data_IF_695779495984
#
_entry.id   IF_695779495984
#
_cell.length_a   1.000
_cell.length_b   1.000
_cell.length_c   1.000
_cell.angle_alpha   90.00
_cell.angle_beta   90.00
_cell.angle_gamma   90.00
#
_symmetry.space_group_name_H-M   'P 1'
#
loop_
_entity.id
_entity.type
_entity.pdbx_description
1 polymer ?
#
# COMPACT_ATOMS: atom_id res chain seq x y z
N UNK A 1 -2.06 3.20 -10.67
CA UNK A 1 -0.54 2.24 -9.74
C UNK A 1 -1.20 0.99 -9.73
N UNK A 2 -0.78 -0.06 -9.85
CA UNK A 2 -1.45 -1.24 -9.06
C UNK A 2 -0.92 -0.99 -7.52
N UNK A 3 -1.46 -1.78 -6.73
CA UNK A 3 -1.85 -1.59 -5.23
C UNK A 3 -1.46 -2.94 -4.41
N UNK A 4 -0.51 -2.85 -3.74
CA UNK A 4 -1.03 -3.74 -2.80
C UNK A 4 -0.83 -3.53 -1.10
N UNK A 5 -1.38 -4.79 -0.32
CA UNK A 5 -1.12 -4.46 1.19
C UNK A 5 -0.40 -5.66 1.94
N UNK A 6 1.26 -5.72 2.93
CA UNK A 6 1.26 -6.96 3.42
C UNK A 6 0.39 -7.35 4.50
N UNK A 7 -0.23 -8.03 4.70
CA UNK A 7 -1.38 -8.95 5.75
C UNK A 7 -0.51 -8.82 7.35
N UNK A 8 0.93 -8.42 7.04
CA UNK A 8 1.76 -7.51 8.56
C UNK A 8 0.89 -6.49 9.10
N UNK A 9 0.50 -5.47 7.97
CA UNK A 9 0.23 -4.46 8.53
C UNK A 9 -1.32 -4.04 9.08
N UNK A 10 -2.03 -5.41 8.93
CA UNK A 10 -3.51 -5.32 9.54
C UNK A 10 -3.45 -6.34 10.61
N UNK A 11 -4.59 -6.07 11.45
CA UNK A 11 -4.97 -6.95 12.93
C UNK A 11 -5.68 -7.83 12.14
N UNK A 12 -6.34 -8.57 13.16
CA UNK A 12 -7.10 -9.58 13.03
C UNK A 12 -6.58 -11.25 12.38
N UNK A 13 -7.52 -12.30 12.00
CA UNK A 13 -7.17 -13.23 11.14
C UNK A 13 -6.24 -13.05 10.15
N UNK A 14 -6.41 -13.88 9.17
CA UNK A 14 -5.42 -13.56 8.01
C UNK A 14 -7.06 -13.44 6.81
N UNK A 15 -8.05 -14.34 6.95
CA UNK A 15 -8.99 -13.91 6.18
C UNK A 15 -10.01 -12.68 7.07
N UNK A 16 -9.97 -12.10 7.93
CA UNK A 16 -10.18 -11.22 8.53
C UNK A 16 -9.56 -9.71 7.01
N UNK A 17 -8.06 -9.82 7.33
CA UNK A 17 -6.91 -9.00 6.81
C UNK A 17 -7.40 -8.97 5.16
N UNK A 18 -7.55 -9.78 4.76
CA UNK A 18 -8.19 -10.11 3.28
C UNK A 18 -9.13 -9.60 2.85
N UNK A 19 -10.17 -10.25 3.60
CA UNK A 19 -11.19 -9.00 3.46
C UNK A 19 -11.07 -7.66 3.83
N UNK A 20 -10.23 -7.12 4.69
CA UNK A 20 -10.06 -5.96 5.16
C UNK A 20 -9.74 -5.09 3.54
N UNK A 21 -8.38 -5.62 3.07
CA UNK A 21 -7.86 -5.38 1.91
C UNK A 21 -8.81 -5.11 0.58
N UNK A 22 -9.59 -6.05 0.18
CA UNK A 22 -10.73 -6.14 -0.61
C UNK A 22 -11.71 -5.31 -0.71
N UNK A 23 -12.40 -4.73 0.66
CA UNK A 23 -13.03 -3.58 0.60
C UNK A 23 -12.86 -2.54 0.94
N UNK A 24 -11.35 -2.13 0.95
CA UNK A 24 -10.73 -1.14 0.76
C UNK A 24 -10.28 -0.84 -0.44
N UNK A 25 -10.71 -1.41 -1.78
CA UNK A 25 -9.55 -1.89 -2.99
C UNK A 25 -8.54 -1.53 -3.22
N UNK A 26 -7.88 -2.54 -2.49
CA UNK A 26 -6.47 -3.06 -3.06
C UNK A 26 -6.45 -4.04 -3.99
N UNK A 27 -5.95 -4.20 -4.73
CA UNK A 27 -5.40 -5.28 -6.21
C UNK A 27 -5.04 -6.29 -5.79
N UNK A 28 -4.35 -6.36 -4.82
CA UNK A 28 -3.55 -7.41 -4.52
C UNK A 28 -3.02 -7.26 -2.76
N UNK A 29 -2.37 -8.25 -2.69
CA UNK A 29 -1.99 -8.70 -0.48
C UNK A 29 -0.77 -9.26 -0.70
N UNK A 30 0.31 -8.95 0.22
CA UNK A 30 1.42 -10.21 0.20
C UNK A 30 1.02 -10.91 1.78
N UNK A 31 1.26 -12.18 1.62
CA UNK A 31 1.36 -12.99 2.32
C UNK A 31 2.57 -12.98 3.52
N UNK A 32 2.02 -12.83 4.39
CA UNK A 32 3.03 -12.70 5.67
C UNK A 32 2.73 -13.97 6.51
N UNK A 33 4.01 -15.24 6.49
CA UNK A 33 4.14 -16.23 6.73
C UNK A 33 3.10 -16.71 8.17
N UNK A 34 3.14 -16.09 9.14
CA UNK A 34 3.27 -15.78 10.50
C UNK A 34 1.02 -16.16 10.65
N UNK A 35 1.12 -15.42 9.61
CA UNK A 35 -0.65 -15.30 9.17
C UNK A 35 -1.10 -16.69 8.41
N UNK A 36 -0.48 -17.10 7.33
CA UNK A 36 -0.86 -18.19 6.94
C UNK A 36 -0.38 -19.51 8.35
N UNK A 37 0.58 -19.62 8.86
CA UNK A 37 1.10 -20.58 10.22
C UNK A 37 -0.16 -20.58 10.84
N UNK A 38 -0.78 -19.56 11.56
CA UNK A 38 -1.95 -19.62 12.41
C UNK A 38 -3.62 -19.34 11.97
N UNK A 39 -3.35 -19.65 10.63
CA UNK A 39 -4.76 -19.63 9.67
C UNK A 39 -5.31 -21.33 10.09
N UNK A 40 -6.45 -21.36 10.07
CA UNK A 40 -7.19 -22.59 10.55
C UNK A 40 -7.41 -23.06 9.07
N UNK A 41 -7.03 -22.55 7.59
CA UNK A 41 -7.00 -22.47 6.16
C UNK A 41 -5.87 -22.92 5.81
N UNK A 42 -6.06 -23.72 4.82
CA UNK A 42 -5.14 -24.29 4.01
C UNK A 42 -4.59 -23.85 2.75
N UNK A 43 -3.07 -23.50 2.26
CA UNK A 43 -2.95 -22.52 1.06
C UNK A 43 -3.82 -22.50 -0.08
N UNK A 44 -4.29 -23.85 -0.60
CA UNK A 44 -5.59 -23.68 -1.44
C UNK A 44 -7.02 -23.27 -1.01
N UNK A 45 -6.95 -23.30 0.20
CA UNK A 45 -8.50 -22.12 0.45
C UNK A 45 -8.32 -20.82 0.35
N UNK A 46 -6.71 -20.66 1.22
CA UNK A 46 -6.46 -19.17 0.87
C UNK A 46 -6.92 -18.63 -0.29
N UNK A 47 -6.13 -18.89 -1.38
CA UNK A 47 -5.88 -19.00 -2.79
C UNK A 47 -7.20 -18.66 -3.33
N UNK A 48 -8.23 -20.06 -3.17
CA UNK A 48 -9.46 -19.71 -3.58
C UNK A 48 -10.33 -18.82 -2.99
N UNK A 49 -10.09 -17.94 -1.56
CA UNK A 49 -10.36 -16.88 -1.09
C UNK A 49 -9.92 -15.67 -1.57
N UNK A 50 -9.11 -15.66 -1.94
CA UNK A 50 -8.56 -14.15 -2.68
C UNK A 50 -9.24 -14.09 -3.76
N UNK A 51 -9.25 -15.26 -4.86
CA UNK A 51 -9.87 -15.03 -5.79
C UNK A 51 -10.90 -14.99 -5.54
N UNK A 52 -12.13 -15.46 -4.53
CA UNK A 52 -13.59 -14.88 -4.35
C UNK A 52 -13.09 -13.33 -4.40
N UNK A 53 -12.65 -12.98 -3.38
CA UNK A 53 -12.42 -11.38 -2.92
C UNK A 53 -11.85 -10.32 -4.18
N UNK A 54 -11.66 -10.94 -5.30
CA UNK A 54 -10.92 -10.16 -6.46
C UNK A 54 -9.44 -9.61 -6.15
N UNK A 55 -9.46 -10.42 -5.38
CA UNK A 55 -7.46 -10.18 -4.92
C UNK A 55 -6.77 -11.38 -5.65
N UNK A 56 -5.13 -10.53 -6.21
CA UNK A 56 -4.06 -11.03 -6.09
C UNK A 56 -3.32 -11.41 -4.75
N UNK A 57 -2.72 -12.80 -4.91
CA UNK A 57 -1.74 -12.60 -4.04
C UNK A 57 -0.21 -12.56 -5.00
N UNK A 58 0.56 -11.16 -4.30
CA UNK A 58 1.73 -10.94 -5.16
C UNK A 58 2.74 -11.20 -4.10
N UNK A 59 2.90 -11.64 -3.00
CA UNK A 59 4.34 -12.03 -2.68
C UNK A 59 3.98 -12.75 -1.36
N UNK A 60 4.71 -14.01 -1.43
CA UNK A 60 4.92 -14.52 -0.31
C UNK A 60 6.23 -14.08 0.79
N UNK A 61 6.02 -13.89 2.03
CA UNK A 61 6.89 -13.36 2.70
C UNK A 61 7.23 -13.67 4.36
N UNK A 62 8.41 -13.76 4.52
CA UNK A 62 9.82 -13.47 4.27
C UNK A 62 10.13 -15.34 4.02
N UNK A 63 11.31 -15.37 3.70
CA UNK A 63 12.56 -16.30 3.51
C UNK A 63 14.05 -15.75 4.07
N UNK A 64 14.48 -16.48 5.10
CA UNK A 64 15.62 -15.43 5.51
C UNK A 64 16.77 -16.77 5.60
N UNK A 65 18.03 -16.08 5.85
CA UNK A 65 19.22 -16.84 6.81
C UNK A 65 19.49 -17.86 5.24
N UNK A 66 20.02 -17.48 4.45
CA UNK A 66 20.22 -18.34 3.06
C UNK A 66 21.89 -18.25 2.24
N UNK A 67 22.27 -16.87 2.22
CA UNK A 67 23.20 -16.28 1.64
C UNK A 67 24.23 -15.74 2.39
N UNK A 68 25.60 -16.18 1.98
CA UNK A 68 26.94 -15.90 2.87
C UNK A 68 27.58 -16.72 4.00
N UNK A 69 27.07 -18.02 3.28
CA UNK A 69 27.53 -19.09 4.64
C UNK A 69 28.21 -20.13 3.81
N UNK A 70 28.29 -21.52 5.32
CA UNK A 70 28.80 -22.51 4.34
C UNK A 70 28.19 -23.40 3.77
N UNK A 71 28.92 -24.40 3.29
CA UNK A 71 27.61 -25.31 2.20
C UNK A 71 27.08 -26.33 2.80
N UNK A 72 27.52 -26.75 3.92
CA UNK A 72 26.13 -27.36 4.78
C UNK A 72 25.43 -26.32 5.16
N UNK A 73 25.41 -25.33 5.94
CA UNK A 73 24.24 -24.40 6.08
C UNK A 73 23.61 -24.46 5.23
N UNK A 74 23.64 -23.90 3.84
CA UNK A 74 22.90 -23.90 2.69
C UNK A 74 22.57 -24.64 2.44
N UNK A 75 23.21 -25.83 2.21
CA UNK A 75 22.23 -26.89 1.48
C UNK A 75 21.08 -27.44 2.59
N UNK A 76 21.17 -26.60 4.40
CA UNK A 76 20.12 -26.95 5.10
C UNK A 76 19.01 -25.82 4.54
N UNK A 77 19.75 -24.40 4.12
CA UNK A 77 19.25 -23.55 3.51
C UNK A 77 18.16 -23.68 2.48
N UNK A 78 18.23 -24.41 1.99
CA UNK A 78 17.77 -25.12 0.82
C UNK A 78 16.81 -25.91 0.71
N UNK A 79 16.91 -26.85 1.82
CA UNK A 79 15.86 -27.93 2.17
C UNK A 79 14.27 -26.83 2.78
N UNK A 80 14.71 -25.93 3.60
CA UNK A 80 13.71 -24.77 4.04
C UNK A 80 13.24 -24.42 3.15
N UNK A 81 13.91 -23.72 2.47
CA UNK A 81 13.58 -23.33 0.94
C UNK A 81 12.52 -23.99 -0.11
N UNK A 82 12.65 -25.09 -0.13
CA UNK A 82 12.24 -25.92 -0.84
C UNK A 82 10.77 -26.60 -0.26
N UNK A 83 11.01 -26.63 1.08
CA UNK A 83 9.62 -26.58 1.86
C UNK A 83 8.37 -25.11 1.47
N UNK A 84 8.99 -24.36 1.98
CA UNK A 84 8.53 -22.61 1.19
C UNK A 84 8.09 -22.89 -0.27
N UNK A 85 8.84 -22.96 -1.00
CA UNK A 85 7.98 -23.08 -2.13
C UNK A 85 7.02 -23.59 -2.64
N UNK A 86 7.15 -24.77 -2.05
CA UNK A 86 6.04 -25.90 -2.09
C UNK A 86 4.46 -25.14 -1.72
N UNK A 87 4.64 -24.39 -0.52
CA UNK A 87 3.49 -23.71 0.09
C UNK A 87 3.14 -22.61 -0.93
N UNK A 88 4.53 -21.64 -1.53
CA UNK A 88 3.74 -20.97 -1.88
C UNK A 88 3.29 -21.29 -3.41
N UNK A 89 3.39 -22.17 -4.17
CA UNK A 89 3.28 -22.84 -5.49
C UNK A 89 1.68 -23.08 -4.62
N UNK A 90 0.97 -23.95 -4.05
CA UNK A 90 -0.31 -24.30 -3.23
C UNK A 90 -0.87 -23.15 -3.02
N UNK A 91 -0.41 -21.85 -2.65
CA UNK A 91 -0.92 -19.95 -2.56
C UNK A 91 -1.14 -19.69 -4.30
N UNK A 92 -0.55 -20.57 -5.21
CA UNK A 92 -0.82 -19.99 -6.45
C UNK A 92 0.44 -18.23 -6.14
N UNK A 93 0.97 -18.51 -5.45
CA UNK A 93 2.04 -16.87 -5.52
C UNK A 93 3.13 -17.64 -6.51
N UNK A 94 3.63 -16.33 -7.45
CA UNK A 94 5.21 -16.65 -8.48
C UNK A 94 6.02 -16.17 -7.21
N UNK A 95 6.05 -15.46 -6.63
CA UNK A 95 7.62 -14.55 -6.16
C UNK A 95 7.40 -14.54 -5.15
N UNK A 96 8.39 -14.96 -3.74
CA UNK A 96 9.12 -14.93 -2.24
C UNK A 96 10.18 -13.94 -2.48
N UNK A 97 9.79 -13.01 -1.33
CA UNK A 97 10.75 -12.60 -0.82
C UNK A 97 12.00 -13.12 -0.09
N UNK A 98 13.31 -12.84 0.01
CA UNK A 98 14.08 -13.33 -0.01
C UNK A 98 14.81 -12.68 0.56
N UNK A 99 15.46 -12.21 1.99
CA UNK A 99 15.67 -11.12 2.66
C UNK A 99 17.25 -11.78 2.61
N UNK A 100 17.71 -10.52 2.74
CA UNK A 100 19.62 -10.48 2.83
C UNK A 100 20.22 -11.52 4.43
N UNK A 101 20.85 -11.82 4.63
CA UNK A 101 21.22 -12.36 6.12
C UNK A 101 22.03 -11.56 6.86
N UNK A 102 21.09 -12.08 8.29
CA UNK A 102 21.95 -10.97 9.45
C UNK A 102 22.54 -11.60 10.54
N UNK A 103 21.90 -12.88 10.75
CA UNK A 103 22.70 -13.88 11.75
C UNK A 103 23.67 -15.24 11.29
N UNK A 104 23.01 -15.55 10.72
CA UNK A 104 23.69 -16.76 9.84
C UNK A 104 24.66 -16.38 9.52
N UNK A 105 24.89 -15.44 8.20
CA UNK A 105 25.90 -15.13 7.54
C UNK A 105 27.64 -15.22 7.94
N UNK A 106 28.60 -15.74 7.08
CA UNK A 106 29.84 -16.03 8.05
C UNK A 106 30.90 -15.99 6.99
N UNK A 107 30.11 -16.02 5.22
CA UNK A 107 30.84 -15.12 4.25
C UNK A 107 30.46 -14.36 3.81
N UNK A 108 31.63 -13.20 3.48
CA UNK A 108 31.86 -11.50 3.36
C UNK A 108 32.34 -11.77 1.77
N UNK A 109 31.74 -12.26 0.80
CA UNK A 109 32.51 -12.22 -0.40
C UNK A 109 31.03 -12.81 -1.42
N UNK A 110 31.17 -11.82 -2.48
CA UNK A 110 29.39 -11.37 -3.54
C UNK A 110 30.01 -12.93 -4.54
N UNK A 111 30.52 -13.68 -4.53
CA UNK A 111 31.18 -14.66 -5.65
C UNK A 111 29.96 -15.90 -4.77
N UNK A 112 30.24 -15.72 -3.75
CA UNK A 112 30.23 -16.81 -3.02
C UNK A 112 28.31 -16.54 -2.56
N UNK A 113 27.96 -15.64 -2.84
CA UNK A 113 26.42 -14.83 -2.57
C UNK A 113 26.06 -14.87 -3.43
N UNK A 114 26.17 -15.17 -5.09
CA UNK A 114 25.74 -14.79 -6.07
C UNK A 114 25.61 -16.25 -6.59
N UNK A 115 26.52 -17.37 -6.46
CA UNK A 115 26.24 -19.11 -6.48
C UNK A 115 25.62 -19.48 -5.70
N UNK A 116 25.15 -18.75 -4.57
CA UNK A 116 24.16 -19.40 -3.39
C UNK A 116 22.67 -18.65 -4.20
N UNK A 117 22.58 -17.58 -4.18
CA UNK A 117 21.24 -17.38 -5.04
C UNK A 117 21.32 -18.01 -5.97
N UNK A 118 21.93 -18.29 -7.44
CA UNK A 118 21.70 -18.84 -8.27
C UNK A 118 21.19 -20.27 -8.04
N UNK A 119 21.66 -21.16 -7.67
CA UNK A 119 21.58 -22.51 -7.23
C UNK A 119 20.27 -22.17 -6.43
N UNK A 120 19.53 -21.28 -5.47
CA UNK A 120 18.56 -20.97 -4.96
C UNK A 120 17.47 -20.75 -6.00
N UNK A 121 17.44 -19.82 -7.21
CA UNK A 121 17.27 -19.98 -8.20
C UNK A 121 16.43 -20.90 -9.16
N UNK A 122 17.39 -21.57 -9.44
CA UNK A 122 17.46 -22.85 -10.30
C UNK A 122 16.35 -23.85 -9.16
N UNK A 123 16.33 -23.98 -8.19
CA UNK A 123 15.63 -24.35 -7.25
C UNK A 123 14.24 -24.22 -7.35
N UNK A 124 13.53 -22.49 -7.06
CA UNK A 124 12.77 -21.78 -7.25
C UNK A 124 12.14 -22.17 -8.60
N UNK A 125 12.93 -21.75 -9.48
CA UNK A 125 12.39 -22.58 -11.17
C UNK A 125 11.71 -23.78 -11.34
N UNK A 126 12.48 -25.37 -10.39
CA UNK A 126 11.36 -26.55 -10.41
C UNK A 126 9.80 -25.96 -9.89
N UNK A 127 9.56 -24.73 -9.16
CA UNK A 127 8.22 -24.31 -8.61
C UNK A 127 7.73 -23.47 -9.39
N UNK A 128 7.84 -23.03 -10.36
CA UNK A 128 7.61 -21.87 -11.18
C UNK A 128 7.40 -20.35 -10.55
N UNK A 129 8.53 -20.07 -9.27
CA UNK A 129 8.35 -19.45 -8.90
C UNK A 129 10.17 -18.46 -8.78
N UNK A 130 9.99 -16.77 -8.71
CA UNK A 130 11.10 -15.62 -8.72
C UNK A 130 11.03 -15.55 -7.02
N UNK A 131 12.58 -15.11 -6.79
CA UNK A 131 13.21 -14.86 -5.34
C UNK A 131 13.17 -13.50 -5.62
N UNK A 132 12.64 -12.67 -4.98
CA UNK A 132 12.52 -11.17 -4.84
C UNK A 132 13.87 -11.04 -3.55
N UNK A 133 15.15 -10.77 -3.93
CA UNK A 133 16.17 -10.57 -2.87
C UNK A 133 16.40 -8.98 -2.61
N UNK A 134 16.27 -9.06 -1.15
CA UNK A 134 15.79 -7.57 -0.33
C UNK A 134 17.16 -7.63 0.36
N UNK A 135 17.78 -6.04 0.44
CA UNK A 135 18.50 -5.92 1.38
C UNK A 135 18.09 -5.02 2.59
N UNK A 136 18.30 -6.16 3.16
CA UNK A 136 17.87 -5.42 4.77
C UNK A 136 19.18 -4.47 5.23
N UNK A 137 18.20 -3.19 5.86
CA UNK A 137 19.23 -2.18 6.93
C UNK A 137 19.89 -2.18 7.85
N UNK A 138 19.77 -3.68 8.18
CA UNK A 138 20.35 -4.49 9.35
C UNK A 138 21.17 -5.70 9.13
N UNK A 139 21.31 -5.81 7.56
CA UNK A 139 22.02 -6.47 6.41
C UNK A 139 23.37 -7.11 7.05
N UNK A 140 23.98 -8.59 7.22
CA UNK A 140 25.09 -8.60 7.72
C UNK A 140 26.29 -7.82 7.19
N UNK A 141 26.22 -8.58 5.92
CA UNK A 141 27.36 -7.77 4.89
C UNK A 141 26.64 -7.24 3.77
N UNK A 142 25.27 -7.81 3.30
CA UNK A 142 24.60 -6.83 2.66
C UNK A 142 23.05 -6.11 2.53
N UNK A 143 23.65 -4.68 2.71
CA UNK A 143 22.48 -4.07 3.71
C UNK A 143 22.31 -2.76 3.03
N UNK A 144 22.87 -2.44 1.51
CA UNK A 144 21.95 -1.60 0.55
C UNK A 144 21.48 -2.31 -0.36
N UNK A 145 20.98 -1.67 -0.91
CA UNK A 145 20.00 -2.10 -2.50
C UNK A 145 20.91 -2.24 -3.49
N UNK A 146 21.78 -1.18 -3.81
CA UNK A 146 22.91 -1.54 -5.02
C UNK A 146 23.89 -2.37 -4.90
N UNK A 147 23.91 -3.18 -3.57
CA UNK A 147 24.81 -4.19 -3.25
C UNK A 147 23.96 -5.65 -3.55
N UNK A 148 23.11 -5.27 -3.38
CA UNK A 148 22.12 -6.91 -3.51
C UNK A 148 21.38 -6.54 -5.11
N UNK A 149 21.89 -5.60 -5.60
CA UNK A 149 21.22 -6.04 -7.15
C UNK A 149 22.54 -6.39 -8.08
N UNK A 150 23.97 -5.67 -7.84
CA UNK A 150 25.10 -6.03 -7.78
C UNK A 150 25.23 -7.63 -7.56
N UNK A 151 25.12 -8.28 -6.34
CA UNK A 151 25.30 -9.56 -6.44
C UNK A 151 23.87 -10.48 -7.16
N UNK A 152 22.78 -9.96 -7.24
CA UNK A 152 21.49 -10.32 -8.29
C UNK A 152 21.85 -10.61 -9.66
N UNK A 153 22.81 -9.60 -10.48
CA UNK A 153 23.41 -9.28 -11.30
C UNK A 153 24.91 -10.31 -11.81
N UNK A 154 25.09 -10.70 -10.80
CA UNK A 154 26.07 -11.87 -10.76
C UNK A 154 25.40 -13.26 -10.97
N UNK A 155 24.72 -13.36 -10.12
CA UNK A 155 24.08 -14.88 -10.08
C UNK A 155 23.43 -15.09 -11.63
N UNK A 156 23.02 -14.00 -12.45
CA UNK A 156 22.63 -14.12 -13.36
C UNK A 156 21.65 -15.48 -14.16
N UNK A 157 20.72 -15.06 -13.32
CA UNK A 157 19.23 -16.41 -13.02
C UNK A 157 17.66 -15.57 -13.57
N UNK A 158 17.20 -16.16 -14.26
CA UNK A 158 16.13 -15.33 -14.56
C UNK A 158 14.79 -15.55 -13.64
N UNK A 159 15.24 -16.33 -12.31
CA UNK A 159 14.23 -16.35 -11.18
C UNK A 159 14.43 -15.76 -9.97
N UNK A 160 15.84 -15.10 -9.53
CA UNK A 160 16.41 -13.83 -9.17
C UNK A 160 16.30 -12.56 -9.64
N UNK A 161 15.60 -11.66 -8.89
CA UNK A 161 15.61 -10.53 -8.95
C UNK A 161 15.99 -9.69 -7.47
N UNK A 162 15.57 -8.43 -8.12
CA UNK A 162 15.35 -7.53 -6.42
C UNK A 162 13.92 -7.17 -5.88
N UNK A 163 14.25 -6.90 -4.38
CA UNK A 163 12.73 -6.41 -3.65
C UNK A 163 13.51 -4.94 -3.16
N UNK A 164 12.73 -4.11 -3.81
CA UNK A 164 13.17 -2.62 -3.17
C UNK A 164 11.90 -2.21 -2.29
N UNK A 165 12.39 -2.24 -0.69
CA UNK A 165 11.45 -1.56 -0.11
C UNK A 165 12.18 -0.28 0.40
N UNK A 166 11.23 0.74 0.45
CA UNK A 166 11.91 1.91 0.51
C UNK A 166 12.24 2.07 2.14
N UNK A 167 11.71 1.59 3.23
CA UNK A 167 12.23 1.89 4.39
C UNK A 167 13.67 1.59 4.37
N UNK A 168 14.42 0.38 3.99
CA UNK A 168 15.36 0.01 4.11
C UNK A 168 16.54 0.79 3.76
N UNK A 169 16.02 1.53 2.37
CA UNK A 169 16.61 2.19 1.43
C UNK A 169 16.97 3.92 2.43
N UNK A 170 16.07 4.25 2.70
CA UNK A 170 15.87 5.52 3.23
C UNK A 170 16.62 6.10 4.63
N UNK A 171 16.00 4.81 5.26
CA UNK A 171 16.36 4.88 6.84
C UNK A 171 17.80 5.02 7.19
N UNK A 172 18.64 4.40 5.88
CA UNK A 172 20.01 4.50 6.12
C UNK A 172 20.09 5.79 5.39
N UNK A 173 19.56 6.21 4.61
CA UNK A 173 20.28 7.93 4.26
C UNK A 173 21.07 7.65 2.99
N UNK A 174 20.48 6.21 1.70
CA UNK A 174 20.96 6.20 1.03
C UNK A 174 20.13 6.78 0.01
N UNK A 175 20.85 7.37 -1.29
CA UNK A 175 20.05 7.66 -2.52
C UNK A 175 19.40 6.90 -3.12
N UNK A 176 18.33 7.11 -3.02
CA UNK A 176 17.35 6.56 -4.24
C UNK A 176 17.52 6.77 -5.94
N UNK A 177 18.60 7.62 -6.31
CA UNK A 177 18.27 7.90 -7.30
C UNK A 177 19.21 6.53 -8.42
N UNK A 178 20.39 5.86 -7.67
CA UNK A 178 20.59 4.60 -8.55
C UNK A 178 19.46 3.76 -8.89
N UNK A 179 18.77 3.67 -8.41
CA UNK A 179 17.60 3.05 -8.94
C UNK A 179 17.22 3.13 -10.33
N UNK A 180 17.77 4.12 -11.10
CA UNK A 180 16.59 4.43 -12.71
C UNK A 180 18.34 3.58 -13.23
N UNK A 181 19.09 2.88 -12.65
CA UNK A 181 19.94 2.71 -13.26
C UNK A 181 19.69 0.78 -13.62
N UNK A 182 19.20 0.33 -12.29
CA UNK A 182 18.67 -0.94 -12.62
C UNK A 182 17.59 -1.29 -13.74
N UNK A 183 18.05 -2.66 -14.36
CA UNK A 183 16.57 -3.43 -15.21
C UNK A 183 15.78 -3.54 -14.79
N UNK A 184 13.85 -2.64 -14.94
CA UNK A 184 13.41 -2.98 -14.43
C UNK A 184 12.59 -4.51 -14.43
N UNK A 185 13.23 -5.16 -15.74
CA UNK A 185 12.68 -6.60 -15.04
C UNK A 185 13.54 -7.33 -13.87
N UNK A 186 14.29 -7.35 -13.46
CA UNK A 186 15.29 -7.52 -12.52
C UNK A 186 14.52 -7.08 -11.26
N UNK A 187 14.07 -5.66 -11.13
CA UNK A 187 13.00 -5.69 -9.72
C UNK A 187 11.39 -6.55 -9.84
N UNK A 188 11.61 -7.05 -9.40
CA UNK A 188 10.58 -8.24 -8.90
C UNK A 188 9.44 -7.35 -8.40
N UNK A 189 9.78 -6.86 -7.12
CA UNK A 189 8.70 -6.29 -6.12
C UNK A 189 9.54 -4.82 -5.34
N UNK A 190 8.17 -4.40 -4.69
CA UNK A 190 8.60 -2.93 -4.21
C UNK A 190 7.44 -2.51 -3.33
N UNK A 191 7.95 -2.67 -2.10
CA UNK A 191 7.74 -2.47 -0.54
C UNK A 191 7.46 -1.14 -0.15
N UNK A 192 6.67 -0.45 0.12
CA UNK A 192 6.49 1.22 0.56
C UNK A 192 5.98 1.16 1.93
N UNK A 193 7.05 1.71 2.75
CA UNK A 193 7.12 2.44 3.90
C UNK A 193 7.14 3.64 4.55
N UNK A 194 6.82 4.70 5.10
CA UNK A 194 7.03 5.91 5.81
C UNK A 194 7.60 5.61 7.20
N UNK A 195 8.26 6.26 7.76
CA UNK A 195 8.82 6.40 9.16
C UNK A 195 8.83 8.02 9.67
N UNK A 196 8.69 8.33 10.94
CA UNK A 196 8.92 9.16 11.72
C UNK A 196 10.36 9.24 11.54
N UNK A 197 11.37 10.64 11.55
CA UNK A 197 12.99 10.56 11.61
C UNK A 197 13.03 10.53 12.86
N UNK A 198 13.40 9.25 13.06
CA UNK A 198 13.73 8.86 14.67
C UNK A 198 15.08 8.53 14.96
N UNK A 199 16.07 8.84 15.94
CA UNK A 199 17.56 8.33 16.45
C UNK A 199 17.65 7.42 16.83
N UNK A 200 17.49 5.88 16.75
CA UNK A 200 17.56 4.85 17.30
C UNK A 200 18.12 3.61 16.52
N UNK A 201 17.83 2.25 17.07
CA UNK A 201 18.77 0.70 16.30
C UNK A 201 17.68 0.92 14.95
N UNK A 202 17.81 0.46 13.81
CA UNK A 202 17.21 0.47 12.62
C UNK A 202 16.41 -0.38 12.70
N UNK A 203 16.45 -1.43 13.49
CA UNK A 203 16.30 -2.83 13.58
C UNK A 203 14.68 -1.93 14.23
N UNK A 204 14.92 -1.79 15.17
CA UNK A 204 13.52 -1.57 16.52
C UNK A 204 12.79 -0.34 15.78
N UNK A 205 13.43 0.12 14.97
CA UNK A 205 12.62 1.34 13.99
C UNK A 205 11.67 0.71 12.88
N UNK A 206 11.98 -0.07 12.49
CA UNK A 206 11.43 -0.58 10.95
C UNK A 206 10.36 -1.78 11.95
N UNK A 207 10.71 -2.49 12.72
CA UNK A 207 9.53 -3.00 13.72
C UNK A 207 8.44 -2.36 14.53
N UNK A 208 8.49 -1.21 14.25
CA UNK A 208 7.89 -0.53 15.77
C UNK A 208 7.16 0.54 15.13
N UNK A 209 7.56 1.24 13.96
CA UNK A 209 7.35 2.49 13.85
C UNK A 209 7.37 2.75 12.37
N UNK A 210 7.04 2.07 11.72
CA UNK A 210 6.58 2.09 10.04
C UNK A 210 5.13 2.69 10.48
N UNK A 211 5.02 3.63 9.30
CA UNK A 211 3.84 4.39 9.05
C UNK A 211 3.32 4.52 7.45
N UNK A 212 2.18 4.86 7.21
CA UNK A 212 1.67 5.15 5.61
C UNK A 212 2.22 6.10 5.31
N UNK A 213 2.76 5.76 3.83
CA UNK A 213 3.28 7.12 2.84
C UNK A 213 2.41 8.54 3.03
N UNK A 214 3.07 9.70 3.19
CA UNK A 214 2.57 10.93 3.95
C UNK A 214 2.43 11.36 5.44
N UNK A 215 2.61 10.03 6.52
CA UNK A 215 2.33 10.22 7.57
C UNK A 215 3.95 10.34 8.41
N UNK A 216 4.70 10.23 7.83
CA UNK A 216 6.43 10.09 8.51
C UNK A 216 6.88 11.31 7.80
N UNK A 217 8.44 11.10 7.64
CA UNK A 217 9.46 11.80 7.24
C UNK A 217 10.45 11.57 6.22
N UNK A 218 10.16 10.52 5.52
CA UNK A 218 11.23 10.32 4.18
C UNK A 218 10.26 11.10 3.13
N UNK A 219 11.28 10.69 1.89
CA UNK A 219 10.93 11.60 0.45
C UNK A 219 10.82 10.54 -0.28
N UNK A 220 9.10 10.02 0.01
CA UNK A 220 9.05 8.56 -0.81
C UNK A 220 8.45 9.06 -2.52
N UNK A 221 7.72 10.74 -2.23
CA UNK A 221 7.50 10.83 -3.45
C UNK A 221 8.84 11.35 -4.87
N UNK A 222 10.23 11.19 -3.94
CA UNK A 222 11.44 11.30 -5.13
C UNK A 222 11.86 9.78 -4.98
N UNK A 223 11.44 9.37 -4.39
CA UNK A 223 11.83 7.51 -4.62
C UNK A 223 11.05 7.01 -5.59
N UNK A 224 9.29 7.53 -5.68
CA UNK A 224 9.02 6.70 -6.23
C UNK A 224 8.98 7.66 -8.11
N UNK A 225 9.82 8.96 -7.99
CA UNK A 225 9.90 9.22 -9.26
C UNK A 225 11.64 8.59 -9.89
N UNK A 226 12.50 8.36 -9.34
CA UNK A 226 13.38 6.97 -9.71
C UNK A 226 12.67 5.79 -9.87
N UNK A 227 11.46 5.40 -9.21
CA UNK A 227 11.22 4.08 -9.70
C UNK A 227 10.49 3.93 -10.76
N UNK A 228 9.98 4.90 -11.10
CA UNK A 228 9.00 5.41 -12.51
C UNK A 228 10.03 5.24 -13.36
N UNK A 229 11.09 6.21 -13.17
CA UNK A 229 12.15 6.23 -14.63
C UNK A 229 12.83 4.96 -14.67
N UNK A 230 13.00 4.03 -13.86
CA UNK A 230 13.49 2.95 -13.54
C UNK A 230 12.85 2.04 -14.56
N UNK A 231 11.13 2.22 -15.07
CA UNK A 231 10.49 1.76 -15.61
C UNK A 231 9.95 0.47 -15.41
N UNK A 232 9.69 0.68 -13.69
CA UNK A 232 9.16 -0.44 -13.06
C UNK A 232 7.56 -0.60 -13.28
N UNK A 233 6.72 -1.63 -13.46
CA UNK A 233 5.32 -1.78 -13.90
C UNK A 233 4.60 -2.72 -12.80
N UNK A 234 5.01 -3.34 -12.09
CA UNK A 234 4.80 -4.13 -11.17
C UNK A 234 3.91 -3.67 -9.62
N UNK A 235 3.44 -4.18 -8.78
CA UNK A 235 2.59 -3.89 -7.78
C UNK A 235 3.68 -3.37 -6.93
N UNK A 236 3.18 -1.66 -6.38
CA UNK A 236 3.50 -1.08 -4.66
C UNK A 236 2.93 -1.26 -3.74
N UNK A 237 3.36 -1.63 -2.75
CA UNK A 237 2.81 -2.85 -1.70
C UNK A 237 3.24 -1.70 -0.46
N UNK A 238 2.09 -1.90 0.29
CA UNK A 238 2.40 -1.34 1.78
C UNK A 238 2.80 -2.72 2.85
N UNK A 239 4.73 -2.34 3.16
CA UNK A 239 4.58 -3.37 4.10
C UNK A 239 5.25 -2.27 6.10
N UNK A 240 4.04 -2.37 6.45
CA UNK A 240 4.01 -1.72 7.62
C UNK A 240 4.32 -2.34 8.72
N UNK A 241 4.82 -2.21 9.64
CA UNK A 241 5.39 -3.06 10.80
C UNK A 241 5.48 -1.78 11.51
N UNK A 242 3.87 -1.92 12.78
CA UNK A 242 3.32 -0.56 13.66
C UNK A 242 2.52 -1.51 14.46
N UNK A 243 3.07 -1.30 15.92
CA UNK A 243 2.27 -2.03 16.87
C UNK A 243 0.64 -1.44 17.21
N UNK A 244 0.49 -0.33 17.08
CA UNK A 244 -1.05 0.29 16.63
C UNK A 244 -1.91 0.14 16.10
N UNK A 245 -1.21 -0.39 14.51
CA UNK A 245 -2.14 -0.67 13.09
C UNK A 245 -2.51 -2.32 13.50
N UNK A 246 -1.55 -2.70 14.12
CA UNK A 246 -1.87 -4.68 14.50
C UNK A 246 -2.71 -4.34 15.48
N UNK A 247 -3.06 -3.69 15.99
CA UNK A 247 -4.26 -3.32 17.53
C UNK A 247 -5.71 -2.64 16.85
N UNK A 248 -5.42 -1.73 15.71
CA UNK A 248 -6.47 -1.53 15.32
C UNK A 248 -7.43 -2.07 14.33
N UNK A 249 -8.33 -1.50 13.92
CA UNK A 249 -9.41 -1.94 13.45
C UNK A 249 -9.00 -1.97 12.03
N UNK A 250 -9.12 -3.39 11.31
CA UNK A 250 -8.27 -3.83 9.93
C UNK A 250 -8.64 -2.78 8.52
N UNK A 251 -10.32 -2.92 9.06
CA UNK A 251 -10.96 -2.10 7.85
C UNK A 251 -9.99 -1.22 7.33
N UNK A 252 -10.40 0.14 8.50
CA UNK A 252 -9.96 1.48 8.76
C UNK A 252 -8.67 1.20 8.62
N UNK A 253 -7.51 0.77 8.73
CA UNK A 253 -6.43 0.26 8.71
C UNK A 253 -6.32 -0.11 7.15
N UNK A 254 -7.09 -0.81 6.59
CA UNK A 254 -6.89 -1.01 5.04
C UNK A 254 -7.25 0.39 4.11
N UNK A 255 -7.91 0.96 4.57
CA UNK A 255 -8.70 2.16 4.11
C UNK A 255 -7.51 3.50 4.05
N UNK A 256 -7.15 3.92 5.23
CA UNK A 256 -5.83 4.70 5.13
C UNK A 256 -4.62 4.19 4.27
N UNK A 257 -4.72 2.87 4.30
CA UNK A 257 -3.13 2.84 3.87
C UNK A 257 -3.47 2.73 2.35
N UNK A 258 -4.53 2.34 1.86
CA UNK A 258 -4.76 3.03 0.13
C UNK A 258 -5.02 4.50 -0.22
N UNK A 259 -5.71 4.74 0.79
CA UNK A 259 -5.42 6.43 1.13
C UNK A 259 -4.12 7.36 0.73
N UNK A 260 -3.30 6.49 1.34
CA UNK A 260 -1.64 6.94 1.52
C UNK A 260 -1.03 6.51 -0.02
N UNK A 261 -1.19 5.38 -0.48
CA UNK A 261 -0.96 5.41 -1.51
C UNK A 261 -1.67 6.21 -2.95
N UNK A 262 -2.68 6.08 -3.14
CA UNK A 262 -3.37 7.14 -4.07
C UNK A 262 -3.10 8.64 -3.47
N UNK A 263 -2.61 9.72 -2.44
CA UNK A 263 -1.97 10.28 -2.19
C UNK A 263 -0.43 10.60 -2.96
N UNK A 264 0.40 9.66 -2.37
CA UNK A 264 1.45 9.16 -2.64
C UNK A 264 1.78 9.01 -4.21
N UNK A 265 0.69 8.45 -5.44
CA UNK A 265 0.37 8.32 -6.50
C UNK A 265 0.06 9.91 -6.65
N UNK A 266 -0.51 10.67 -6.91
CA UNK A 266 -0.62 12.15 -7.19
C UNK A 266 0.12 12.92 -6.62
N UNK A 267 0.94 12.55 -5.71
CA UNK A 267 2.27 13.68 -5.59
C UNK A 267 3.52 13.49 -6.81
N UNK A 268 3.68 12.33 -6.66
CA UNK A 268 4.48 11.46 -7.80
C UNK A 268 4.28 12.30 -8.96
N UNK A 269 2.97 11.91 -9.66
CA UNK A 269 2.79 12.63 -10.61
C UNK A 269 2.64 13.85 -11.40
N UNK A 270 2.27 14.78 -9.62
CA UNK A 270 2.38 16.43 -10.17
C UNK A 270 3.71 16.59 -9.76
N UNK A 271 4.69 15.51 -9.19
CA UNK A 271 6.28 15.84 -9.43
C UNK A 271 6.97 15.60 -10.51
N UNK A 272 6.01 14.68 -11.44
CA UNK A 272 6.91 14.42 -12.83
C UNK A 272 6.31 15.55 -14.04
N UNK A 273 5.24 16.01 -13.84
CA UNK A 273 4.51 17.18 -14.40
C UNK A 273 5.74 18.53 -14.22
N UNK A 274 6.07 18.37 -12.81
CA UNK A 274 6.94 20.14 -12.51
C UNK A 274 8.07 19.49 -13.37
N UNK A 275 8.37 18.11 -13.32
CA UNK A 275 9.76 18.31 -13.67
C UNK A 275 9.91 17.81 -15.66
N UNK A 276 8.87 17.92 -16.34
CA UNK A 276 8.52 17.72 -17.86
C UNK A 276 8.66 16.32 -18.17
N UNK A 277 8.43 15.39 -17.15
CA UNK A 277 8.23 14.03 -17.76
C UNK A 277 6.72 13.57 -17.81
N UNK A 278 5.88 14.04 -17.50
CA UNK A 278 4.89 13.84 -17.73
C UNK A 278 3.91 14.90 -18.27
N UNK A 279 2.32 15.12 -18.94
CA UNK A 279 1.32 15.95 -19.59
C UNK A 279 0.83 16.23 -18.49
N UNK A 280 0.76 18.01 -18.27
CA UNK A 280 -0.60 18.16 -17.53
C UNK A 280 -1.36 18.41 -17.72
N UNK A 281 -1.92 17.64 -19.02
CA UNK A 281 -2.73 16.85 -19.22
C UNK A 281 -3.57 16.34 -18.44
N UNK A 282 -2.77 15.01 -18.02
CA UNK A 282 -2.38 13.95 -17.07
C UNK A 282 -3.27 13.95 -16.01
N UNK A 283 -3.02 15.24 -15.18
CA UNK A 283 -3.12 15.85 -14.16
C UNK A 283 -4.95 16.67 -14.11
N UNK A 284 -5.36 17.18 -15.00
CA UNK A 284 -6.17 17.84 -15.41
C UNK A 284 -7.26 17.60 -15.88
N UNK A 285 -7.39 16.23 -16.60
CA UNK A 285 -8.20 15.77 -17.28
C UNK A 285 -9.05 14.60 -16.64
N UNK A 286 -8.89 14.08 -15.68
CA UNK A 286 -9.25 13.21 -14.41
C UNK A 286 -10.19 14.09 -13.84
N UNK A 287 -10.15 15.65 -13.55
CA UNK A 287 -11.16 16.25 -12.76
C UNK A 287 -12.27 16.91 -13.62
N UNK A 288 -12.61 16.65 -15.10
CA UNK A 288 -13.97 17.20 -16.02
C UNK A 288 -14.50 16.12 -16.22
N UNK A 289 -14.08 14.71 -16.63
CA UNK A 289 -14.78 13.88 -17.13
C UNK A 289 -16.07 12.82 -15.83
N UNK A 290 -15.79 13.26 -14.49
CA UNK A 290 -16.18 12.20 -13.55
C UNK A 290 -17.10 14.08 -12.42
N UNK A 291 -17.51 15.41 -13.17
CA UNK A 291 -17.92 16.08 -12.40
C UNK A 291 -18.94 16.33 -13.27
N UNK A 292 -19.33 15.51 -14.45
CA UNK A 292 -20.44 15.59 -15.37
C UNK A 292 -20.97 14.09 -15.39
N UNK A 293 -21.28 13.12 -14.99
CA UNK A 293 -21.77 12.22 -14.92
C UNK A 293 -23.47 12.74 -14.08
N UNK A 294 -24.35 13.08 -14.32
CA UNK A 294 -25.48 13.23 -13.99
C UNK A 294 -26.09 11.72 -13.65
N UNK A 295 -26.60 11.86 -12.59
CA UNK A 295 -27.44 10.28 -12.09
C UNK A 295 -28.55 9.54 -13.11
N UNK A 296 -28.52 9.08 -13.98
CA UNK A 296 -29.61 8.32 -14.52
C UNK A 296 -28.44 6.95 -15.61
N UNK A 297 -28.77 5.98 -14.95
CA UNK A 297 -28.68 4.69 -16.28
C UNK A 297 -27.07 3.72 -15.98
N UNK A 298 -28.29 2.65 -14.95
CA UNK A 298 -27.20 1.29 -15.24
C UNK A 298 -26.79 1.08 -16.83
N UNK A 299 -25.31 1.36 -16.41
CA UNK A 299 -24.59 0.62 -18.11
C UNK A 299 -23.43 -0.01 -17.50
N UNK A 300 -23.35 -1.19 -17.64
CA UNK A 300 -22.22 -2.29 -17.51
C UNK A 300 -21.63 -1.32 -18.69
N UNK A 301 -20.23 -0.25 -18.46
CA UNK A 301 -19.12 0.22 -19.18
C UNK A 301 -17.86 -0.79 -19.14
N UNK A 302 -17.49 -1.42 -20.74
CA UNK A 302 -16.14 -1.85 -20.61
C UNK A 302 -15.37 -1.32 -20.06
N UNK A 303 -14.46 -2.13 -19.19
CA UNK A 303 -13.72 -1.43 -18.54
C UNK A 303 -12.01 -1.02 -18.96
N UNK A 304 -12.58 0.21 -19.87
CA UNK A 304 -11.30 0.92 -20.58
C UNK A 304 -11.77 2.22 -19.37
N UNK A 305 -10.75 2.34 -18.55
CA UNK A 305 -10.86 3.29 -17.79
C UNK A 305 -9.46 4.41 -18.43
N UNK A 306 -9.49 5.98 -18.41
CA UNK A 306 -8.28 6.23 -18.37
C UNK A 306 -6.67 5.84 -18.55
N UNK A 307 -6.27 5.35 -19.33
CA UNK A 307 -4.83 4.74 -19.11
C UNK A 307 -3.92 5.93 -18.28
N UNK A 308 -3.15 5.07 -17.42
CA UNK A 308 -2.43 6.15 -16.21
C UNK A 308 -1.07 6.54 -16.69
N UNK A 309 -0.24 7.21 -16.73
CA UNK A 309 0.99 7.90 -17.02
C UNK A 309 1.86 7.17 -16.90
N UNK A 310 2.57 6.82 -17.74
CA UNK A 310 3.99 5.98 -17.61
C UNK A 310 4.03 4.81 -17.36
N UNK A 311 5.10 3.69 -16.82
CA UNK A 311 4.72 2.38 -16.69
C UNK A 311 4.29 1.87 -14.91
N UNK A 312 4.48 3.15 -14.17
CA UNK A 312 3.22 3.03 -13.21
C UNK A 312 2.04 3.13 -13.36
N UNK A 313 1.41 3.72 -13.94
CA UNK A 313 0.12 3.84 -14.51
C UNK A 313 -0.31 4.73 -13.24
N UNK A 314 0.46 6.26 -13.28
CA UNK A 314 0.04 7.13 -12.58
C UNK A 314 -1.02 8.29 -12.50
N UNK A 315 -1.98 7.86 -11.85
CA UNK A 315 -3.16 8.60 -11.71
C UNK A 315 -3.42 9.75 -10.42
N UNK A 316 -3.79 11.28 -10.94
CA UNK A 316 -3.70 12.16 -10.09
C UNK A 316 -5.16 11.96 -9.18
N UNK A 317 -5.60 12.60 -8.39
CA UNK A 317 -6.53 12.86 -7.13
C UNK A 317 -7.58 13.30 -8.00
N UNK A 318 -9.22 13.50 -7.93
CA UNK A 318 -10.06 13.94 -8.31
C UNK A 318 -9.43 15.69 -7.65
N UNK A 319 -9.83 16.94 -8.24
CA UNK A 319 -10.14 17.90 -7.81
C UNK A 319 -10.87 18.39 -6.24
N UNK A 320 -10.31 18.69 -5.71
CA UNK A 320 -11.23 18.58 -3.88
C UNK A 320 -12.39 19.71 -4.48
N UNK A 321 -13.37 19.55 -3.57
CA UNK A 321 -14.80 20.03 -4.06
C UNK A 321 -14.55 21.21 -2.78
N UNK A 322 -14.13 22.45 -3.41
CA UNK A 322 -14.35 23.96 -2.87
C UNK A 322 -15.71 23.98 -2.27
N UNK A 323 -16.04 23.99 -0.91
CA UNK A 323 -17.66 24.53 -0.53
C UNK A 323 -17.23 26.22 -0.87
N UNK A 324 -18.16 26.70 -1.25
CA UNK A 324 -18.87 27.93 -1.71
C UNK A 324 -18.74 28.61 -0.58
N UNK A 325 -19.81 27.92 0.01
CA UNK A 325 -20.86 28.98 1.00
C UNK A 325 -21.32 27.62 2.20
N UNK A 326 -21.69 27.99 3.51
CA UNK A 326 -23.18 26.80 4.33
C UNK A 326 -24.23 26.87 3.42
N UNK A 327 -24.68 25.85 2.55
CA UNK A 327 -26.26 25.90 2.45
C UNK A 327 -27.52 26.01 3.54
N UNK A 328 -27.06 25.60 4.59
CA UNK A 328 -27.95 25.35 6.11
C UNK A 328 -27.07 24.97 6.97
N UNK A 329 -27.55 24.92 8.70
CA UNK A 329 -27.35 24.55 9.83
C UNK A 329 -28.27 23.18 9.76
N UNK A 330 -28.38 21.89 10.23
CA UNK A 330 -29.24 21.32 10.74
C UNK A 330 -28.86 21.32 12.43
N UNK A 331 -30.13 21.79 12.94
CA UNK A 331 -30.32 21.40 14.53
C UNK A 331 -31.47 20.50 14.77
N UNK A 332 -31.56 19.11 16.01
CA UNK A 332 -32.26 18.09 15.98
C UNK A 332 -32.29 18.44 17.45
N UNK A 333 -33.59 18.47 17.61
CA UNK A 333 -34.02 18.46 19.09
C UNK A 333 -35.31 18.06 19.58
N UNK A 334 -35.50 17.41 20.84
CA UNK A 334 -36.87 16.73 21.33
C UNK A 334 -37.31 18.08 22.30
N UNK A 335 -36.74 19.60 22.25
CA UNK A 335 -37.74 20.40 22.91
C UNK A 335 -37.58 21.39 21.55
N UNK A 336 -38.67 21.10 20.85
CA UNK A 336 -39.13 22.10 19.72
C UNK A 336 -39.38 23.29 19.73
N UNK A 337 -40.20 23.83 20.93
CA UNK A 337 -40.48 24.72 21.71
C UNK A 337 -39.79 25.68 22.05
N UNK A 338 -38.39 25.21 22.94
CA UNK A 338 -36.94 26.01 23.55
C UNK A 338 -36.63 26.53 22.63
N UNK A 339 -36.03 25.29 21.48
CA UNK A 339 -35.43 26.03 19.91
C UNK A 339 -35.71 27.01 19.26
N UNK A 340 -37.34 27.15 18.64
CA UNK A 340 -37.83 27.99 18.64
C UNK A 340 -37.88 29.78 18.80
N UNK A 341 -37.78 28.98 20.33
CA UNK A 341 -37.82 30.31 21.20
C UNK A 341 -36.34 31.12 20.96
N UNK A 342 -35.61 30.00 21.18
CA UNK A 342 -34.14 30.69 21.12
C UNK A 342 -33.69 31.22 19.97
N UNK A 343 -34.13 30.67 18.60
CA UNK A 343 -33.97 31.26 17.48
C UNK A 343 -34.66 32.29 17.14
N UNK A 344 -35.53 32.54 17.34
CA UNK A 344 -36.55 33.89 17.54
C UNK A 344 -35.52 35.38 18.77
N UNK A 345 -35.44 35.03 19.70
CA UNK A 345 -34.52 35.79 20.19
C UNK A 345 -32.99 36.37 19.45
N UNK A 346 -32.67 35.35 19.04
CA UNK A 346 -31.34 35.61 17.88
C UNK A 346 -31.75 36.08 16.79
N UNK A 347 -32.94 36.58 16.47
CA UNK A 347 -32.93 37.64 15.30
C UNK A 347 -33.74 36.75 13.90
N UNK A 348 -33.83 35.36 13.99
CA UNK A 348 -34.37 34.09 12.86
C UNK A 348 -35.77 34.80 13.10
N UNK A 349 -36.30 34.33 11.97
CA UNK A 349 -37.86 34.30 11.51
C UNK A 349 -37.83 32.97 11.30
N UNK A 350 -39.35 31.99 11.05
CA UNK A 350 -39.52 31.24 10.76
C UNK A 350 -39.91 31.37 9.20
N UNK A 351 -39.41 30.72 8.37
CA UNK A 351 -39.87 30.69 7.29
C UNK A 351 -40.43 29.44 6.58
N UNK A 352 -41.11 28.53 7.07
CA UNK A 352 -41.78 27.50 6.84
C UNK A 352 -41.55 26.47 7.48
N UNK A 353 -42.15 25.77 7.15
CA UNK A 353 -42.03 23.83 7.32
C UNK A 353 -42.28 22.96 6.07
N UNK A 354 -41.45 21.86 6.51
CA UNK A 354 -41.32 20.92 5.23
C UNK A 354 -42.30 20.10 4.79
N UNK A 355 -42.18 20.29 3.31
CA UNK A 355 -43.56 19.79 3.17
C UNK A 355 -44.56 18.45 3.01
N UNK A 356 -43.37 17.35 3.19
CA UNK A 356 -43.82 16.12 3.73
C UNK A 356 -42.78 15.37 4.84
N UNK A 357 -42.44 16.25 5.61
CA UNK A 357 -41.55 15.86 6.73
C UNK A 357 -42.34 16.62 7.74
N UNK A 358 -43.05 15.80 8.57
CA UNK A 358 -43.37 16.40 9.92
C UNK A 358 -42.44 16.73 11.03
N UNK A 359 -42.61 17.77 11.78
CA UNK A 359 -41.39 18.47 12.84
C UNK A 359 -40.88 18.86 12.12
N UNK A 360 -39.99 19.07 10.73
CA UNK A 360 -38.89 20.10 10.20
C UNK A 360 -39.02 21.47 9.89
N UNK A 361 -38.58 22.49 10.40
CA UNK A 361 -38.64 23.54 10.45
C UNK A 361 -37.67 24.51 9.70
N UNK A 362 -37.63 25.85 8.88
CA UNK A 362 -36.95 26.58 8.03
C UNK A 362 -36.84 27.94 8.67
N UNK A 363 -35.72 28.05 9.30
CA UNK A 363 -35.42 29.61 10.09
C UNK A 363 -34.47 30.02 9.25
N UNK A 364 -35.00 31.28 9.51
CA UNK A 364 -34.04 32.51 8.43
C UNK A 364 -33.99 33.60 8.82
N UNK A 365 -32.53 34.30 8.60
CA UNK A 365 -31.95 35.57 8.96
C UNK A 365 -31.07 35.90 8.03
N UNK A 366 -31.53 36.99 7.23
CA UNK A 366 -30.47 37.43 6.27
C UNK A 366 -30.51 36.43 5.19
N UNK A 367 -29.23 35.72 4.80
CA UNK A 367 -28.68 34.54 4.09
C UNK A 367 -28.81 33.37 4.98
N UNK A 368 -28.78 33.46 6.17
CA UNK A 368 -28.51 32.38 7.30
C UNK A 368 -29.73 31.59 7.17
N UNK A 369 -29.38 30.40 6.74
CA UNK A 369 -30.26 29.35 7.42
C UNK A 369 -30.50 28.48 8.20
N UNK A 370 -31.16 27.96 9.16
CA UNK A 370 -31.08 27.05 10.34
C UNK A 370 -32.31 26.13 10.00
N UNK A 371 -32.59 24.52 9.65
CA UNK A 371 -33.00 23.64 9.60
C UNK A 371 -33.31 22.90 11.21
N UNK A 372 -34.67 23.26 11.68
CA UNK A 372 -35.07 22.67 13.39
C UNK A 372 -35.61 21.44 12.98
N UNK A 373 -35.37 20.06 13.02
CA UNK A 373 -35.85 18.93 13.29
C UNK A 373 -36.50 18.39 14.39
N UNK A 374 -37.39 18.13 14.67
CA UNK A 374 -38.53 17.71 15.99
C UNK A 374 -38.11 16.26 16.04
N UNK A 375 -37.64 15.78 17.14
CA UNK A 375 -37.43 14.35 17.14
C UNK A 375 -38.27 13.88 18.57
N UNK A 376 -39.54 14.85 18.62
CA UNK A 376 -40.10 14.70 19.22
C UNK A 376 -39.92 14.49 21.07
N UNK A 377 -40.52 14.06 22.11
CA UNK A 377 -40.97 14.16 23.58
C UNK A 377 -39.80 12.99 23.30
N UNK A 378 -38.02 12.82 24.16
CA UNK A 378 -37.57 11.29 24.66
C UNK A 378 -38.20 10.90 25.92
#
# INVERSE_FOLDING_TARGET
MRTSIATVCLSGTLAEKMRAAADAGFDGIEIFEQDLVVSPHTPAQIRQRAAELGLSLDLYQPFRDLDGVEEDVFRDGLRRLEAKLGVARELGIDTMLLCSNVGTATIDDDDVCAEQLRRAGDLAAEYGIRLAYEALAWGRFVNDFEHAARIVRMADHPNVGTCLDSFHILSRGWDPAPIEDLDAQTVLFVQLADAPLLSMDVLSWSRHHRVFPGQGGFDLVDFMVHLHRCGYDGPVSLEIFNDAFRQADARRTAVDGLRSLRWLEDRTLARLVELGEADPGDVLVQGREEAIGTADGAGRGDGSGPTGAGPLELRALPPAVQPEDWGFVELRTGRLGETSRVLHQLGFALGGHHRSKEGVQLWTQGEARVVVVDLGPT
#
